data_IF_170403942371
#
_entry.id   IF_170403942371
#
_cell.length_a   1.000
_cell.length_b   1.000
_cell.length_c   1.000
_cell.angle_alpha   90.00
_cell.angle_beta   90.00
_cell.angle_gamma   90.00
#
_symmetry.space_group_name_H-M   'P 1'
#
loop_
_entity.id
_entity.type
_entity.pdbx_description
1 polymer ?
#
# COMPACT_ATOMS: atom_id res chain seq x y z
N UNK A 1 0.74 16.73 -2.88
CA UNK A 1 1.72 17.76 -3.06
C UNK A 1 0.68 19.05 -4.41
N UNK A 2 0.51 18.37 -5.41
CA UNK A 2 0.15 18.87 -6.58
C UNK A 2 -1.57 19.45 -6.19
N UNK A 3 -1.86 19.33 -5.25
CA UNK A 3 -3.60 19.47 -4.67
C UNK A 3 -3.67 20.19 -3.67
N UNK A 4 -2.32 21.43 -3.05
CA UNK A 4 -2.10 21.82 -2.01
C UNK A 4 -1.82 21.60 -0.92
N UNK A 5 -2.02 20.18 -0.78
CA UNK A 5 -1.55 19.20 0.60
C UNK A 5 0.17 20.20 1.27
N UNK A 6 0.69 20.28 2.31
CA UNK A 6 1.57 20.44 3.08
C UNK A 6 2.00 18.82 3.56
N UNK A 7 2.67 18.16 2.88
CA UNK A 7 3.53 16.70 3.26
C UNK A 7 4.69 16.99 4.16
N UNK A 8 4.16 15.93 5.31
CA UNK A 8 5.72 15.33 6.16
C UNK A 8 5.57 14.36 6.18
N UNK A 9 6.82 14.03 5.43
CA UNK A 9 7.11 12.27 5.29
C UNK A 9 7.89 12.31 6.94
N UNK A 10 7.94 10.61 7.55
CA UNK A 10 8.52 10.39 8.80
C UNK A 10 9.24 9.05 8.18
N UNK A 11 10.18 9.46 8.08
CA UNK A 11 11.50 8.32 7.48
C UNK A 11 13.00 8.14 8.37
N UNK A 12 13.27 6.69 8.43
CA UNK A 12 14.31 6.13 8.85
C UNK A 12 15.27 7.00 8.40
N UNK A 13 16.42 7.25 8.96
CA UNK A 13 18.09 7.71 8.52
C UNK A 13 18.20 7.46 7.30
N UNK A 14 18.37 6.19 7.44
CA UNK A 14 19.07 5.44 5.92
C UNK A 14 18.48 6.22 4.89
N UNK A 15 17.42 6.24 5.04
CA UNK A 15 16.63 6.67 3.84
C UNK A 15 16.90 8.71 3.48
N UNK A 16 18.05 8.91 4.17
CA UNK A 16 18.75 10.51 4.03
C UNK A 16 19.19 11.16 2.94
N UNK A 17 19.67 9.80 2.04
CA UNK A 17 20.57 9.99 1.34
C UNK A 17 19.77 9.71 0.16
N UNK A 18 18.80 9.32 -0.09
CA UNK A 18 17.32 9.00 -1.64
C UNK A 18 17.32 9.98 -1.94
N UNK A 19 17.90 10.19 -3.77
CA UNK A 19 18.06 10.96 -4.48
C UNK A 19 16.20 11.72 -5.24
N UNK A 20 15.28 10.38 -4.76
CA UNK A 20 13.83 11.03 -4.54
C UNK A 20 13.36 11.97 -3.86
N UNK A 21 13.97 12.06 -2.81
CA UNK A 21 13.67 12.93 -1.93
C UNK A 21 14.00 14.39 -1.94
N UNK A 22 15.45 13.91 -2.89
CA UNK A 22 15.96 15.19 -2.94
C UNK A 22 15.48 16.14 -3.66
N UNK A 23 14.78 15.60 -4.45
CA UNK A 23 13.80 15.98 -6.17
C UNK A 23 12.88 16.28 -5.51
N UNK A 24 12.05 15.52 -4.66
CA UNK A 24 10.29 16.51 -4.42
C UNK A 24 10.81 17.66 -3.65
N UNK A 25 11.73 17.75 -2.22
CA UNK A 25 12.22 18.89 -1.86
C UNK A 25 12.45 19.74 -2.99
N UNK A 26 13.07 19.88 -3.97
CA UNK A 26 13.15 21.13 -5.26
C UNK A 26 12.22 21.52 -5.61
N UNK A 27 11.51 20.63 -5.76
CA UNK A 27 10.16 20.89 -6.67
C UNK A 27 9.31 21.62 -5.79
N UNK A 28 9.21 20.87 -4.48
CA UNK A 28 7.36 21.55 -3.73
C UNK A 28 8.77 21.96 -2.63
N UNK A 29 9.63 23.20 -2.47
CA UNK A 29 10.74 23.21 -1.23
C UNK A 29 9.36 24.24 0.04
N UNK A 30 8.64 24.43 -0.11
CA UNK A 30 6.81 25.04 0.43
C UNK A 30 6.52 23.88 1.29
N UNK A 31 6.11 23.06 0.73
CA UNK A 31 4.62 22.26 0.57
C UNK A 31 5.32 21.02 1.08
N UNK A 32 6.72 20.68 0.91
CA UNK A 32 7.62 19.41 0.98
C UNK A 32 8.17 19.42 2.55
N UNK A 33 8.29 18.32 3.69
CA UNK A 33 9.31 18.37 4.85
C UNK A 33 9.79 17.09 5.02
N UNK A 34 10.99 17.07 5.32
CA UNK A 34 11.15 15.08 5.51
C UNK A 34 11.77 14.87 6.91
N UNK A 35 11.34 14.40 7.70
CA UNK A 35 11.67 14.40 9.27
C UNK A 35 12.20 13.06 9.38
N UNK A 36 13.44 12.93 9.62
CA UNK A 36 14.83 11.33 9.61
C UNK A 36 14.25 11.45 11.43
N UNK A 37 14.16 9.43 11.39
CA UNK A 37 14.74 9.12 12.79
C UNK A 37 16.02 8.44 12.97
N UNK A 38 16.61 7.92 13.57
CA UNK A 38 17.70 6.48 13.58
C UNK A 38 17.10 5.93 14.91
N UNK A 39 16.53 6.12 15.76
CA UNK A 39 15.17 5.19 17.09
C UNK A 39 14.33 5.73 17.87
N UNK A 40 13.66 5.51 17.81
CA UNK A 40 11.91 5.56 18.33
C UNK A 40 11.94 6.64 19.40
N UNK A 41 12.88 6.75 20.38
CA UNK A 41 13.17 7.70 20.99
C UNK A 41 13.34 9.16 20.56
N UNK A 42 13.67 9.11 19.84
CA UNK A 42 14.00 10.52 18.67
C UNK A 42 12.92 10.72 17.95
N UNK A 43 11.49 9.71 17.92
CA UNK A 43 10.97 9.63 17.20
C UNK A 43 9.60 10.49 17.44
N UNK A 44 9.59 10.37 18.93
CA UNK A 44 8.58 10.77 20.07
C UNK A 44 8.83 12.48 20.24
N UNK A 45 10.44 13.12 20.33
CA UNK A 45 10.74 14.46 20.16
C UNK A 45 10.42 15.01 18.97
N UNK A 46 10.34 14.51 17.94
CA UNK A 46 10.16 15.01 16.56
C UNK A 46 8.61 15.38 16.59
N UNK A 47 8.38 14.36 16.54
CA UNK A 47 6.45 14.21 16.39
C UNK A 47 5.52 14.79 17.57
N UNK A 48 5.82 14.54 18.85
CA UNK A 48 4.99 15.54 19.76
C UNK A 48 4.39 16.51 19.46
N UNK A 49 5.89 17.39 18.92
CA UNK A 49 5.83 19.04 18.61
C UNK A 49 4.65 19.13 16.94
N UNK A 50 4.47 18.30 16.32
CA UNK A 50 4.17 18.10 15.26
C UNK A 50 2.18 19.13 15.06
N UNK A 51 1.88 19.75 14.57
CA UNK A 51 0.63 20.33 14.24
C UNK A 51 0.06 19.87 12.53
N UNK A 52 -0.19 18.89 12.66
CA UNK A 52 -0.98 17.75 11.29
C UNK A 52 -2.39 17.67 11.38
N UNK A 53 -3.51 17.38 10.31
CA UNK A 53 -4.55 17.54 10.44
C UNK A 53 -5.11 16.28 9.78
N UNK A 54 -4.04 15.14 8.98
CA UNK A 54 -4.28 13.97 8.93
C UNK A 54 -3.04 13.33 9.04
N UNK A 55 -3.29 11.87 9.52
CA UNK A 55 -2.18 10.67 9.78
C UNK A 55 -2.28 9.78 8.25
N UNK A 56 -1.72 9.54 7.28
CA UNK A 56 -1.49 8.30 6.38
C UNK A 56 0.00 7.52 7.09
N UNK A 57 -0.84 6.03 7.41
CA UNK A 57 0.30 5.62 7.46
C UNK A 57 0.81 4.39 5.95
N UNK A 58 1.66 4.83 5.35
CA UNK A 58 2.31 3.79 4.21
C UNK A 58 3.40 2.61 4.80
N UNK A 59 4.11 2.64 6.37
CA UNK A 59 5.06 2.13 6.56
C UNK A 59 4.49 0.64 6.57
N UNK A 60 5.19 -0.18 5.14
CA UNK A 60 5.63 -1.81 5.78
C UNK A 60 6.35 -2.34 4.92
N UNK A 61 7.04 -3.19 5.73
CA UNK A 61 7.83 -4.35 4.72
C UNK A 61 6.58 -5.21 4.03
N UNK A 62 6.76 -5.29 3.43
CA UNK A 62 6.30 -6.64 2.40
C UNK A 62 7.44 -7.67 1.86
N UNK A 63 7.15 -8.93 2.36
CA UNK A 63 8.59 -9.91 1.26
C UNK A 63 7.23 -11.26 1.35
N UNK A 64 7.11 -12.06 -0.33
CA UNK A 64 6.31 -12.86 -0.07
C UNK A 64 6.23 -14.08 1.13
N UNK A 65 7.77 -14.70 0.81
CA UNK A 65 8.13 -15.53 1.92
C UNK A 65 9.08 -14.60 2.58
N UNK A 66 9.26 -15.48 4.09
CA UNK A 66 9.90 -14.80 4.54
C UNK A 66 11.65 -15.65 5.59
N UNK A 67 12.24 -15.25 5.87
CA UNK A 67 13.56 -16.29 6.25
C UNK A 67 13.19 -15.55 8.19
N UNK A 68 13.65 -16.31 9.11
CA UNK A 68 13.78 -16.54 10.56
C UNK A 68 14.19 -15.28 10.94
N UNK A 69 15.21 -14.45 10.21
CA UNK A 69 16.01 -13.20 10.65
C UNK A 69 15.42 -11.87 10.06
N UNK A 70 14.25 -12.11 8.91
CA UNK A 70 13.12 -11.37 8.45
C UNK A 70 12.09 -10.75 9.57
N UNK A 71 11.99 -11.75 10.96
CA UNK A 71 10.40 -11.64 12.08
C UNK A 71 10.77 -10.32 12.30
N UNK A 72 12.10 -10.07 12.79
CA UNK A 72 11.99 -8.92 13.71
C UNK A 72 12.11 -7.59 13.01
N UNK A 73 12.14 -7.36 11.79
CA UNK A 73 11.95 -6.62 10.75
C UNK A 73 10.55 -6.43 10.34
N UNK A 74 9.71 -7.33 10.10
CA UNK A 74 8.10 -7.50 10.28
C UNK A 74 7.69 -7.24 11.16
N UNK A 75 7.76 -7.76 12.16
CA UNK A 75 7.36 -6.61 13.57
C UNK A 75 7.55 -4.70 13.51
N UNK A 76 8.98 -4.81 13.22
CA UNK A 76 9.53 -3.79 13.78
C UNK A 76 8.80 -2.43 12.70
N UNK A 77 8.56 -3.04 11.34
CA UNK A 77 7.71 -2.47 10.77
C UNK A 77 6.55 -2.06 10.33
N UNK A 78 5.87 -3.68 10.56
CA UNK A 78 4.50 -3.35 10.61
C UNK A 78 3.93 -3.17 11.49
N UNK A 79 3.92 -3.53 12.96
CA UNK A 79 3.15 -3.28 14.40
C UNK A 79 3.95 -2.14 14.75
N UNK A 80 5.32 -2.60 15.36
CA UNK A 80 5.81 -1.42 16.65
C UNK A 80 5.90 -0.01 15.76
N UNK A 81 6.71 0.15 14.81
CA UNK A 81 6.20 1.97 13.81
C UNK A 81 5.07 2.07 13.97
N UNK A 82 4.07 1.61 13.52
CA UNK A 82 2.40 2.19 13.08
C UNK A 82 2.19 2.67 14.62
N UNK A 83 2.41 1.27 15.64
CA UNK A 83 1.68 1.47 16.88
C UNK A 83 1.92 3.04 17.59
N UNK A 84 3.62 3.01 17.77
CA UNK A 84 4.22 4.31 17.98
C UNK A 84 3.68 6.09 17.15
N UNK A 85 3.27 5.62 16.37
CA UNK A 85 2.82 6.71 15.38
C UNK A 85 1.09 6.62 15.72
N UNK A 86 0.33 5.91 16.33
CA UNK A 86 -0.91 5.83 16.54
C UNK A 86 -0.48 6.64 17.57
N UNK A 87 -0.15 6.27 18.91
CA UNK A 87 0.31 6.76 19.93
C UNK A 87 0.70 8.10 20.01
N UNK A 88 1.23 8.33 19.42
CA UNK A 88 1.76 10.00 19.33
C UNK A 88 0.99 10.78 18.28
N UNK A 89 -0.20 10.34 17.41
CA UNK A 89 -0.46 10.92 16.61
C UNK A 89 -1.97 10.75 16.90
N UNK A 90 -2.78 10.37 16.76
CA UNK A 90 -4.50 9.74 16.71
C UNK A 90 -5.13 10.74 17.47
N UNK A 91 -4.59 11.14 18.65
CA UNK A 91 -5.55 12.55 19.18
C UNK A 91 -5.37 13.71 18.81
N UNK A 92 -4.53 14.18 17.74
CA UNK A 92 -4.54 15.18 17.46
C UNK A 92 -4.76 15.54 15.97
N UNK A 93 -5.10 14.37 15.25
CA UNK A 93 -5.47 14.68 14.04
C UNK A 93 -6.99 14.31 13.75
N UNK A 94 -7.44 14.91 12.79
CA UNK A 94 -9.17 14.45 12.72
C UNK A 94 -9.21 13.00 11.70
N UNK A 95 -8.42 12.79 10.83
CA UNK A 95 -8.59 11.52 10.20
C UNK A 95 -6.90 10.81 10.17
N UNK A 96 -7.16 9.10 10.32
CA UNK A 96 -6.08 8.52 10.07
C UNK A 96 -6.44 7.43 9.15
N UNK A 97 -5.48 7.01 8.28
CA UNK A 97 -5.67 6.41 6.94
C UNK A 97 -4.60 5.56 6.92
N UNK A 98 -4.54 3.88 7.46
CA UNK A 98 -3.75 2.61 7.35
C UNK A 98 -3.98 2.41 6.11
N UNK A 99 -3.13 1.58 5.60
CA UNK A 99 -3.18 0.60 4.36
C UNK A 99 -3.21 -0.95 4.65
N UNK A 100 -4.16 -1.63 4.65
CA UNK A 100 -4.01 -3.36 4.79
C UNK A 100 -4.23 -3.51 3.29
N UNK A 101 -3.81 -5.48 3.22
CA UNK A 101 -4.09 -5.78 2.11
C UNK A 101 -5.05 -6.84 1.78
N UNK A 102 -5.41 -7.33 1.21
CA UNK A 102 -6.67 -8.36 0.59
C UNK A 102 -5.53 -9.72 0.82
N UNK A 103 -4.52 -9.77 1.07
CA UNK A 103 -3.57 -10.95 1.50
C UNK A 103 -3.96 -11.15 2.73
N UNK A 104 -4.82 -10.78 3.77
CA UNK A 104 -4.85 -10.74 5.05
C UNK A 104 -6.12 -11.51 4.96
N UNK A 105 -7.18 -11.72 4.06
CA UNK A 105 -7.95 -13.02 3.53
C UNK A 105 -8.00 -13.79 3.05
N UNK A 106 -7.11 -15.41 3.19
CA UNK A 106 -6.86 -15.92 2.31
C UNK A 106 -8.38 -16.83 2.03
N UNK A 107 -9.23 -17.02 2.50
CA UNK A 107 -10.23 -17.80 2.34
C UNK A 107 -11.74 -16.87 2.77
N UNK A 108 -11.91 -15.69 1.87
CA UNK A 108 -12.90 -14.95 1.78
C UNK A 108 -13.32 -14.30 3.37
N UNK A 109 -13.29 -14.45 4.64
CA UNK A 109 -13.79 -13.76 6.10
C UNK A 109 -13.19 -13.85 6.43
N UNK A 110 -12.86 -14.66 7.13
CA UNK A 110 -11.47 -15.38 8.48
C UNK A 110 -10.14 -14.23 8.49
N UNK A 111 -9.46 -13.61 9.24
CA UNK A 111 -8.41 -13.52 9.16
C UNK A 111 -7.34 -14.30 8.96
N UNK A 112 -7.62 -15.12 8.26
CA UNK A 112 -6.92 -16.28 7.21
C UNK A 112 -5.72 -15.90 6.43
N UNK A 113 -4.47 -15.30 7.18
CA UNK A 113 -3.31 -14.38 6.82
C UNK A 113 -2.44 -15.58 5.60
N UNK A 114 -2.17 -15.42 4.52
CA UNK A 114 -1.62 -16.11 3.61
C UNK A 114 -0.30 -16.05 4.32
N UNK A 115 0.66 -15.16 4.50
CA UNK A 115 1.89 -15.47 4.78
C UNK A 115 2.21 -14.44 5.78
N UNK A 116 3.32 -14.39 6.58
CA UNK A 116 3.68 -13.53 7.61
C UNK A 116 3.68 -11.98 7.41
N UNK A 117 3.72 -11.56 6.22
CA UNK A 117 3.34 -10.37 5.63
C UNK A 117 2.27 -9.97 6.33
N UNK A 118 1.02 -10.47 5.57
CA UNK A 118 -0.72 -10.08 5.82
C UNK A 118 -0.75 -10.72 7.31
N UNK A 119 -0.02 -11.66 8.18
CA UNK A 119 -0.29 -11.94 9.66
C UNK A 119 -0.02 -10.74 10.78
N UNK A 120 1.10 -10.02 10.37
CA UNK A 120 1.77 -8.72 10.55
C UNK A 120 0.61 -7.46 10.62
N UNK A 121 0.43 -7.64 9.38
CA UNK A 121 -1.29 -6.58 9.11
C UNK A 121 -2.14 -7.33 9.79
N UNK A 122 -2.93 -7.76 10.31
CA UNK A 122 -3.96 -8.55 10.82
C UNK A 122 -3.93 -7.84 12.30
N UNK A 123 -2.70 -8.14 13.02
CA UNK A 123 -2.52 -7.61 13.73
C UNK A 123 -1.84 -6.01 14.24
N UNK A 124 -1.93 -5.54 13.33
CA UNK A 124 -1.69 -4.16 13.69
C UNK A 124 -3.19 -3.63 13.56
N UNK A 125 -4.13 -4.26 12.67
CA UNK A 125 -5.47 -3.87 12.49
C UNK A 125 -5.98 -3.88 13.53
N UNK A 126 -6.08 -4.96 14.64
CA UNK A 126 -6.56 -5.23 16.11
C UNK A 126 -5.93 -3.80 16.23
N UNK A 127 -4.77 -4.03 16.64
CA UNK A 127 -4.56 -2.43 17.04
C UNK A 127 -4.98 -1.36 16.84
N UNK A 128 -5.21 -1.02 15.38
CA UNK A 128 -5.85 0.36 14.99
C UNK A 128 -7.26 0.44 15.53
N UNK A 129 -7.92 -0.89 15.47
CA UNK A 129 -9.45 -0.85 16.05
C UNK A 129 -9.47 -0.07 17.86
N UNK A 130 -8.56 -0.98 18.29
CA UNK A 130 -7.94 0.01 20.12
C UNK A 130 -7.97 1.04 19.62
N UNK A 131 -7.10 1.76 19.26
CA UNK A 131 -7.32 3.65 19.31
C UNK A 131 -8.52 4.11 18.07
N UNK A 132 -9.64 3.40 17.36
CA UNK A 132 -10.41 3.90 16.98
C UNK A 132 -11.66 3.77 17.88
N UNK A 133 -11.68 3.10 18.67
CA UNK A 133 -12.26 3.43 19.92
C UNK A 133 -12.18 3.89 21.14
N UNK A 134 -10.58 4.26 21.58
CA UNK A 134 -10.24 4.83 22.34
C UNK A 134 -10.19 6.43 21.84
N UNK A 135 -10.07 6.53 20.57
CA UNK A 135 -10.46 8.18 20.48
C UNK A 135 -11.71 8.53 19.09
N UNK A 136 -12.55 9.29 20.25
CA UNK A 136 -13.67 9.60 19.67
C UNK A 136 -13.93 10.33 18.89
N UNK A 137 -12.38 11.75 18.66
CA UNK A 137 -12.34 12.89 17.69
C UNK A 137 -12.19 12.43 16.39
N UNK A 138 -11.16 10.88 16.46
CA UNK A 138 -10.48 10.76 15.12
C UNK A 138 -11.24 9.76 14.53
N UNK A 139 -11.20 9.97 12.77
CA UNK A 139 -11.92 9.30 12.04
C UNK A 139 -10.72 8.30 11.56
N UNK A 140 -10.86 7.07 11.83
CA UNK A 140 -9.75 6.13 11.56
C UNK A 140 -10.64 4.96 9.94
N UNK A 141 -9.67 5.19 9.40
CA UNK A 141 -9.89 4.11 7.68
C UNK A 141 -8.77 3.43 7.67
N UNK A 142 -9.12 1.81 7.46
CA UNK A 142 -8.57 1.18 6.57
C UNK A 142 -8.91 0.52 5.07
N UNK A 143 -7.48 0.93 4.46
CA UNK A 143 -7.80 0.79 3.10
C UNK A 143 -7.49 -0.77 2.83
N UNK A 144 -7.74 -1.88 2.57
CA UNK A 144 -7.38 -3.24 1.80
C UNK A 144 -7.37 -3.13 0.04
N UNK A 145 -6.23 -3.22 0.22
CA UNK A 145 -5.64 -2.87 -1.55
C UNK A 145 -5.44 -4.66 -2.34
N UNK A 146 -6.06 -4.62 -3.01
CA UNK A 146 -5.46 -6.15 -3.73
C UNK A 146 -4.27 -5.35 -4.71
N UNK A 147 -3.90 -6.43 -6.00
CA UNK A 147 -2.57 -6.31 -6.57
C UNK A 147 -2.23 -4.77 -6.76
N UNK A 148 -1.69 -3.43 -6.42
CA UNK A 148 -1.07 -2.12 -6.91
C UNK A 148 0.38 -2.04 -7.76
N UNK A 149 0.19 -1.31 -8.55
CA UNK A 149 1.03 -1.28 -9.20
C UNK A 149 1.10 0.14 -9.63
N UNK A 150 2.06 0.32 -10.32
CA UNK A 150 2.16 2.31 -11.05
C UNK A 150 3.93 2.42 -11.18
N UNK A 151 4.09 3.48 -11.85
CA UNK A 151 5.66 4.03 -12.00
C UNK A 151 6.82 3.61 -10.29
N UNK A 152 8.01 2.88 -11.34
CA UNK A 152 9.36 2.78 -10.22
C UNK A 152 8.77 1.72 -9.24
N UNK A 153 7.71 0.90 -9.28
CA UNK A 153 7.73 0.61 -8.20
C UNK A 153 8.64 -1.20 -8.40
N UNK A 154 9.07 -1.16 -7.48
CA UNK A 154 10.54 -1.53 -7.15
C UNK A 154 10.62 -2.93 -6.20
N UNK A 155 9.39 -3.03 -6.07
CA UNK A 155 9.15 -4.49 -5.28
C UNK A 155 9.05 -6.07 -5.93
N UNK A 156 9.01 -6.88 -5.57
CA UNK A 156 9.30 -8.38 -6.00
C UNK A 156 7.61 -8.44 -6.49
N UNK A 157 6.51 -7.70 -6.82
CA UNK A 157 5.53 -8.37 -7.08
C UNK A 157 5.49 -8.63 -8.96
N UNK A 158 4.12 -9.08 -8.96
CA UNK A 158 4.07 -9.64 -10.87
C UNK A 158 4.61 -8.70 -11.61
N UNK A 159 3.70 -7.59 -11.46
CA UNK A 159 3.68 -6.54 -12.30
C UNK A 159 5.21 -5.78 -12.39
N UNK A 160 5.85 -5.28 -10.93
CA UNK A 160 7.08 -4.69 -11.65
C UNK A 160 8.22 -5.78 -11.87
N UNK A 161 7.96 -7.30 -11.77
CA UNK A 161 9.01 -8.40 -12.40
C UNK A 161 8.81 -8.00 -13.79
N UNK A 162 7.37 -8.23 -14.62
CA UNK A 162 7.14 -8.17 -15.91
C UNK A 162 7.64 -7.17 -16.69
N UNK A 163 7.58 -6.33 -16.11
CA UNK A 163 8.06 -5.21 -16.38
C UNK A 163 10.09 -4.71 -16.17
N UNK A 164 9.86 -4.80 -15.20
CA UNK A 164 12.07 -4.72 -14.92
C UNK A 164 12.23 -6.19 -16.41
N UNK A 165 11.88 -6.94 -16.58
CA UNK A 165 12.07 -8.04 -17.28
C UNK A 165 11.54 -7.93 -18.98
N UNK A 166 10.58 -7.25 -19.28
CA UNK A 166 11.03 -6.20 -20.53
C UNK A 166 11.89 -5.43 -20.72
N UNK A 167 12.12 -4.43 -19.74
CA UNK A 167 13.55 -3.54 -19.62
C UNK A 167 14.72 -4.28 -19.95
N UNK A 168 15.27 -5.50 -19.38
CA UNK A 168 16.27 -6.10 -19.62
C UNK A 168 15.99 -7.08 -21.18
N UNK A 169 14.85 -7.32 -21.71
CA UNK A 169 14.35 -8.56 -22.48
C UNK A 169 14.46 -9.66 -22.09
N UNK A 170 14.69 -9.94 -20.82
CA UNK A 170 14.24 -11.28 -20.45
C UNK A 170 12.89 -12.31 -20.18
N UNK A 171 12.39 -13.08 -20.13
CA UNK A 171 11.49 -13.73 -20.18
C UNK A 171 11.17 -14.08 -18.58
N UNK A 172 10.02 -13.61 -18.39
CA UNK A 172 8.94 -13.69 -17.11
C UNK A 172 8.40 -15.11 -17.03
N UNK A 173 8.60 -15.59 -16.18
CA UNK A 173 8.00 -17.57 -15.90
C UNK A 173 6.51 -17.05 -14.87
N UNK A 174 5.61 -17.59 -15.48
CA UNK A 174 4.26 -17.38 -14.38
C UNK A 174 3.47 -18.68 -14.57
N UNK A 175 3.10 -18.43 -13.38
CA UNK A 175 2.37 -19.75 -12.66
C UNK A 175 1.37 -20.59 -13.73
N UNK A 176 0.47 -19.48 -14.18
CA UNK A 176 -0.30 -19.92 -15.23
C UNK A 176 -1.00 -18.69 -15.96
N UNK A 177 -1.60 -18.64 -17.53
CA UNK A 177 -2.28 -18.12 -17.95
C UNK A 177 -3.79 -17.56 -17.52
N UNK A 178 -3.91 -18.59 -17.15
CA UNK A 178 -5.78 -18.32 -16.52
C UNK A 178 -5.09 -17.44 -15.02
N UNK A 179 -4.14 -17.07 -14.53
CA UNK A 179 -3.93 -15.99 -13.25
C UNK A 179 -5.28 -15.37 -13.60
N UNK A 180 -5.85 -14.89 -12.60
CA UNK A 180 -6.48 -13.73 -12.45
C UNK A 180 -5.85 -12.70 -11.27
N UNK A 181 -6.16 -11.13 -11.60
CA UNK A 181 -5.22 -10.51 -11.01
C UNK A 181 -6.43 -9.35 -10.92
N UNK A 182 -6.72 -8.33 -9.53
CA UNK A 182 -7.20 -7.55 -9.26
C UNK A 182 -6.06 -6.76 -9.33
N UNK A 183 -6.13 -5.86 -10.16
CA UNK A 183 -5.22 -4.75 -10.36
C UNK A 183 -5.46 -3.18 -10.11
N UNK A 184 -4.70 -2.37 -9.38
CA UNK A 184 -5.08 -1.08 -8.91
C UNK A 184 -3.69 -0.16 -9.42
N UNK A 185 -3.75 0.98 -10.32
CA UNK A 185 -2.66 1.64 -10.00
C UNK A 185 -2.77 2.93 -9.18
N UNK A 186 -1.44 3.48 -8.66
CA UNK A 186 -1.15 4.23 -7.21
C UNK A 186 -1.75 5.12 -7.76
N UNK A 187 -2.62 5.57 -8.88
CA UNK A 187 -3.42 6.95 -8.62
C UNK A 187 -4.61 6.82 -8.57
N UNK A 188 -5.07 5.74 -8.84
CA UNK A 188 -6.60 5.24 -8.01
C UNK A 188 -6.64 5.62 -6.11
N UNK A 189 -5.17 4.51 -5.72
CA UNK A 189 -5.01 4.90 -4.11
C UNK A 189 -5.14 6.45 -4.15
N UNK A 190 -4.53 7.16 -4.67
CA UNK A 190 -4.28 8.92 -4.53
C UNK A 190 -5.23 9.17 -4.27
N UNK A 191 -6.30 8.80 -5.28
CA UNK A 191 -8.03 9.17 -5.30
C UNK A 191 -8.63 8.84 -4.05
N UNK A 192 -7.90 7.48 -3.72
CA UNK A 192 -8.93 7.03 -2.64
C UNK A 192 -8.80 8.10 -1.86
N UNK A 193 -7.26 8.39 -1.21
CA UNK A 193 -6.90 8.84 -0.09
C UNK A 193 -7.85 10.45 -0.14
N UNK A 194 -7.87 11.32 -1.64
CA UNK A 194 -8.04 12.58 -1.62
C UNK A 194 -9.51 12.62 -1.18
N UNK A 195 -10.32 11.43 -1.60
CA UNK A 195 -11.54 11.35 -1.58
C UNK A 195 -12.51 11.42 0.23
N UNK A 196 -11.06 10.57 0.86
CA UNK A 196 -11.32 10.12 2.28
C UNK A 196 -10.98 11.44 2.64
N UNK A 197 -9.84 12.28 2.57
CA UNK A 197 -9.59 13.75 3.05
C UNK A 197 -10.48 14.50 2.56
N UNK A 198 -11.69 14.76 2.17
CA UNK A 198 -12.13 15.75 1.50
C UNK A 198 -14.04 15.55 1.54
N UNK A 199 -14.05 14.11 1.67
CA UNK A 199 -15.69 14.00 1.45
C UNK A 199 -15.83 13.33 3.31
N UNK A 200 -16.98 13.36 3.34
CA UNK A 200 -17.73 12.63 4.89
C UNK A 200 -17.77 10.82 4.57
N UNK A 201 -17.22 10.50 5.01
CA UNK A 201 -17.00 8.92 4.78
C UNK A 201 -17.21 8.25 6.34
N UNK A 202 -18.16 7.51 6.22
CA UNK A 202 -18.09 6.75 7.42
C UNK A 202 -16.92 5.89 7.99
N UNK A 203 -16.66 5.95 9.22
CA UNK A 203 -15.02 5.49 9.86
C UNK A 203 -14.83 3.75 9.39
N UNK A 204 -14.00 2.88 9.21
CA UNK A 204 -14.47 1.92 8.73
C UNK A 204 -13.13 1.24 8.00
N UNK A 205 -13.18 -0.02 7.70
CA UNK A 205 -12.20 -0.70 6.49
C UNK A 205 -13.13 -0.95 5.14
N UNK A 206 -12.33 -1.01 3.82
CA UNK A 206 -13.10 -0.74 2.88
C UNK A 206 -11.97 -1.73 2.10
N UNK A 207 -12.51 -1.96 1.20
CA UNK A 207 -11.48 -2.54 0.02
C UNK A 207 -11.24 -1.64 -1.03
N UNK A 208 -10.38 -1.53 -1.97
CA UNK A 208 -9.97 -0.41 -3.08
C UNK A 208 -10.24 -1.95 -4.21
N UNK A 209 -11.04 -2.02 -4.73
CA UNK A 209 -11.18 -3.05 -5.99
C UNK A 209 -11.63 -2.55 -6.93
N UNK A 210 -11.11 -2.99 -8.49
CA UNK A 210 -11.59 -2.79 -9.75
C UNK A 210 -12.72 -3.60 -9.86
N UNK A 211 -13.72 -3.24 -10.46
CA UNK A 211 -14.78 -3.88 -11.11
C UNK A 211 -14.78 -5.35 -11.96
N UNK A 212 -13.80 -5.62 -12.50
CA UNK A 212 -13.57 -6.73 -12.93
C UNK A 212 -12.14 -7.34 -13.21
N UNK A 213 -11.93 -8.52 -12.42
CA UNK A 213 -10.72 -8.80 -12.64
C UNK A 213 -9.88 -9.37 -14.12
N UNK A 214 -8.57 -9.44 -14.10
CA UNK A 214 -8.13 -9.72 -15.63
C UNK A 214 -7.37 -11.31 -15.50
N UNK A 215 -7.21 -11.67 -16.64
CA UNK A 215 -6.11 -12.41 -16.81
C UNK A 215 -5.34 -12.08 -17.42
N UNK A 216 -3.75 -12.56 -16.70
CA UNK A 216 -3.03 -12.30 -17.06
C UNK A 216 -1.92 -12.44 -18.29
N UNK A 217 -2.72 -13.13 -18.99
CA UNK A 217 -2.42 -13.48 -20.54
C UNK A 217 -3.45 -12.03 -21.14
N UNK A 218 -4.30 -11.82 -20.78
CA UNK A 218 -5.38 -10.55 -21.45
C UNK A 218 -4.49 -9.36 -21.07
N UNK A 219 -3.98 -9.22 -19.76
CA UNK A 219 -3.35 -7.82 -19.42
C UNK A 219 -1.55 -7.77 -20.34
N UNK A 220 -1.31 -8.80 -20.36
CA UNK A 220 -0.23 -8.68 -21.73
C UNK A 220 -0.07 -8.47 -22.85
N UNK A 221 -1.38 -9.13 -23.26
CA UNK A 221 -1.78 -8.76 -24.24
C UNK A 221 -2.20 -7.32 -24.79
N UNK A 222 -2.95 -6.76 -23.33
CA UNK A 222 -3.10 -5.56 -23.92
C UNK A 222 -2.11 -4.14 -23.51
N UNK A 223 -0.92 -4.70 -22.47
CA UNK A 223 0.06 -4.02 -22.30
C UNK A 223 1.13 -4.39 -24.18
N UNK A 224 1.07 -5.37 -24.78
CA UNK A 224 1.89 -5.35 -25.75
C UNK A 224 1.33 -4.71 -27.10
N UNK A 225 -0.12 -3.99 -27.25
CA UNK A 225 -0.59 -2.98 -27.92
C UNK A 225 0.55 -1.81 -28.21
N UNK A 226 1.08 -1.03 -27.28
CA UNK A 226 1.65 -0.29 -26.95
C UNK A 226 3.20 -0.30 -26.89
N UNK A 227 3.91 -1.45 -26.64
CA UNK A 227 5.05 -1.76 -26.45
C UNK A 227 5.59 -1.95 -27.86
N UNK A 228 7.16 -1.71 -28.00
CA UNK A 228 7.52 -1.40 -29.06
C UNK A 228 8.45 -2.97 -29.22
N UNK A 229 8.03 -3.76 -28.25
CA UNK A 229 8.07 -5.24 -28.86
C UNK A 229 7.62 -6.21 -28.02
N UNK A 230 7.30 -7.48 -28.17
CA UNK A 230 6.31 -8.21 -27.36
C UNK A 230 7.19 -8.74 -26.11
N UNK A 231 6.44 -8.53 -24.38
CA UNK A 231 6.95 -9.11 -23.12
C UNK A 231 7.21 -10.45 -23.67
N UNK A 232 8.12 -11.23 -23.05
CA UNK A 232 8.53 -12.39 -23.70
C UNK A 232 8.07 -13.31 -22.08
N UNK A 233 7.29 -14.46 -21.88
CA UNK A 233 6.63 -14.94 -21.05
C UNK A 233 6.48 -16.20 -21.20
N UNK A 234 6.77 -16.95 -20.43
CA UNK A 234 6.95 -18.56 -19.97
C UNK A 234 5.83 -19.00 -18.73
N UNK A 235 4.54 -19.71 -19.53
CA UNK A 235 3.66 -20.58 -18.74
C UNK A 235 4.30 -21.43 -18.09
N UNK A 236 3.98 -21.65 -17.08
CA UNK A 236 3.37 -23.10 -16.37
C UNK A 236 2.34 -23.31 -16.03
N UNK A 237 2.01 -24.94 -16.26
CA UNK A 237 0.70 -25.49 -15.99
C UNK A 237 -0.03 -26.06 -14.41
N UNK A 238 0.01 -24.83 -13.72
CA UNK A 238 0.20 -24.75 -12.08
C UNK A 238 -1.27 -24.37 -12.30
N UNK A 239 -1.78 -25.61 -11.39
CA UNK A 239 -3.60 -24.63 -10.77
C UNK A 239 -3.44 -23.21 -10.13
N UNK A 240 -3.91 -22.36 -9.98
CA UNK A 240 -4.30 -20.72 -9.58
C UNK A 240 -5.28 -21.10 -8.52
N UNK A 241 -5.07 -20.65 -7.13
CA UNK A 241 -6.02 -20.21 -6.53
C UNK A 241 -6.68 -18.86 -6.89
N UNK A 242 -8.18 -19.24 -6.86
CA UNK A 242 -8.96 -18.09 -7.15
C UNK A 242 -8.85 -16.83 -6.27
N UNK A 243 -9.51 -15.19 -7.05
CA UNK A 243 -8.65 -14.35 -6.12
C UNK A 243 -9.79 -14.74 -4.90
N UNK A 244 -9.42 -14.06 -3.66
CA UNK A 244 -10.35 -14.01 -2.76
C UNK A 244 -11.35 -13.18 -3.08
N UNK A 245 -12.75 -13.72 -2.64
CA UNK A 245 -13.92 -13.08 -2.72
C UNK A 245 -14.43 -12.00 -0.96
N UNK A 246 -13.96 -10.87 -1.14
CA UNK A 246 -14.38 -10.13 0.40
C UNK A 246 -15.62 -9.45 0.19
N UNK A 247 -16.31 -9.76 1.26
CA UNK A 247 -17.28 -9.25 1.92
C UNK A 247 -17.08 -7.37 2.30
N UNK A 248 -15.78 -6.99 1.99
CA UNK A 248 -15.86 -5.64 2.82
C UNK A 248 -16.10 -4.75 1.40
N UNK A 249 -17.01 -3.53 1.89
CA UNK A 249 -17.54 -2.65 0.97
C UNK A 249 -16.44 -2.01 0.29
N UNK A 250 -16.24 -1.77 -0.91
CA UNK A 250 -15.91 -0.57 -1.74
C UNK A 250 -16.12 0.79 -1.11
N UNK A 251 -14.73 1.56 -1.16
CA UNK A 251 -14.78 2.69 -0.52
C UNK A 251 -15.78 3.56 -1.37
N UNK A 252 -16.78 4.42 -0.96
CA UNK A 252 -18.29 4.99 -1.31
C UNK A 252 -17.20 6.14 -2.03
N UNK A 253 -18.09 6.50 -3.12
CA UNK A 253 -17.97 7.37 -4.13
C UNK A 253 -16.30 7.12 -5.24
N UNK A 254 -15.69 6.19 -4.60
CA UNK A 254 -14.78 6.21 -5.48
C UNK A 254 -14.64 4.83 -6.40
N UNK A 255 -13.91 5.24 -7.65
CA UNK A 255 -14.18 4.43 -8.74
C UNK A 255 -12.50 4.59 -9.63
N UNK A 256 -12.43 3.25 -9.99
CA UNK A 256 -10.76 3.15 -10.30
C UNK A 256 -11.19 3.72 -11.84
N UNK A 257 -9.91 3.95 -12.39
CA UNK A 257 -9.77 4.66 -13.64
C UNK A 257 -9.41 3.02 -14.71
N UNK A 258 -10.41 3.04 -15.16
CA UNK A 258 -10.53 2.32 -16.57
C UNK A 258 -9.21 2.32 -17.23
N UNK A 259 -8.86 3.99 -17.82
CA UNK A 259 -8.05 3.74 -18.69
C UNK A 259 -6.14 3.14 -18.37
N UNK A 260 -6.14 3.17 -16.93
CA UNK A 260 -5.06 2.68 -16.25
C UNK A 260 -4.54 1.39 -16.74
N UNK A 261 -5.37 0.76 -17.09
CA UNK A 261 -5.26 -0.64 -17.20
C UNK A 261 -5.99 -1.25 -18.32
#
# INVERSE_FOLDING_TARGET
>A
LSRNYHVIDILRTKNRKNPKLKKLKKKHPTNYKSIFFSNYFQLNSKIKKLKVNYFINFATLYKNNHKYDDIFDFVKSNILFPTLMYDLISQKVSKVINFGSMMQHSSSENFDSKNLYSATKNAFEMISNFYHYKEKKTKFYNLKLYESFGENDNRKKLIPIIIKNYKKNKSTIIVSKNLELNIIHVDDIINAITILLNKKIKPGSYCLKNNKNIKISKLIENFNKDLKRKIKVKYLKKSVTKITKSKLRKLPQWKPDSQLI
#
